data_IF_326844022305
#
_entry.id   IF_326844022305
#
_cell.length_a   1.000
_cell.length_b   1.000
_cell.length_c   1.000
_cell.angle_alpha   90.00
_cell.angle_beta   90.00
_cell.angle_gamma   90.00
#
_symmetry.space_group_name_H-M   'P 1'
#
loop_
_entity.id
_entity.type
_entity.pdbx_description
1 polymer ?
#
# COMPACT_ATOMS: atom_id res chain seq x y z
N UNK A 1 -37.88 -22.92 -28.12
CA UNK A 1 -37.11 -21.64 -27.28
C UNK A 1 -37.01 -20.36 -28.31
N UNK A 2 -37.92 -20.26 -29.33
CA UNK A 2 -38.21 -18.99 -30.00
C UNK A 2 -39.14 -17.97 -29.33
N UNK A 3 -39.89 -18.59 -28.60
CA UNK A 3 -40.84 -17.51 -27.39
C UNK A 3 -40.35 -17.09 -26.49
N UNK A 4 -39.22 -16.81 -25.71
CA UNK A 4 -38.91 -16.28 -24.58
C UNK A 4 -37.62 -15.49 -24.49
N UNK A 5 -36.83 -14.96 -25.95
CA UNK A 5 -36.17 -13.89 -26.51
C UNK A 5 -37.13 -12.93 -26.60
N UNK A 6 -38.41 -12.96 -26.96
CA UNK A 6 -39.33 -11.94 -27.75
C UNK A 6 -40.18 -10.90 -26.19
N UNK A 7 -39.60 -12.28 -24.89
CA UNK A 7 -40.60 -10.95 -23.68
C UNK A 7 -39.39 -10.40 -23.55
N UNK A 8 -38.12 -10.80 -23.45
CA UNK A 8 -37.08 -10.26 -22.42
C UNK A 8 -36.47 -9.12 -23.08
N UNK A 9 -36.53 -8.83 -24.80
CA UNK A 9 -36.66 -7.72 -25.77
C UNK A 9 -37.53 -6.61 -25.19
N UNK A 10 -39.09 -7.46 -25.04
CA UNK A 10 -39.49 -6.34 -24.67
C UNK A 10 -40.35 -5.16 -23.61
N UNK A 11 -39.55 -6.32 -22.72
CA UNK A 11 -39.22 -5.45 -20.89
C UNK A 11 -38.19 -4.60 -20.90
N UNK A 12 -36.73 -5.22 -21.87
CA UNK A 12 -35.91 -4.25 -21.77
C UNK A 12 -36.06 -3.04 -22.52
N UNK A 13 -36.78 -3.11 -23.93
CA UNK A 13 -37.38 -1.85 -24.51
C UNK A 13 -38.30 -0.93 -23.70
N UNK A 14 -39.19 -1.37 -22.69
CA UNK A 14 -39.77 -0.83 -22.52
C UNK A 14 -39.33 0.02 -20.56
N UNK A 15 -37.98 -0.58 -20.43
CA UNK A 15 -37.18 -0.16 -19.00
C UNK A 15 -36.85 0.93 -19.75
N UNK A 16 -36.07 0.99 -20.78
CA UNK A 16 -35.29 1.94 -21.98
C UNK A 16 -36.03 3.10 -22.27
N UNK A 17 -37.36 2.70 -22.15
CA UNK A 17 -38.62 4.46 -22.82
C UNK A 17 -39.24 4.81 -21.75
N UNK A 18 -39.11 4.51 -20.49
CA UNK A 18 -39.56 5.27 -19.05
C UNK A 18 -38.58 6.11 -18.69
N UNK A 19 -37.16 5.54 -18.79
CA UNK A 19 -35.73 5.80 -18.44
C UNK A 19 -35.46 6.84 -19.49
N UNK A 20 -36.11 7.16 -20.56
CA UNK A 20 -35.98 8.49 -21.56
C UNK A 20 -37.08 9.73 -21.23
N UNK A 21 -38.23 8.61 -20.79
CA UNK A 21 -39.23 9.61 -20.22
C UNK A 21 -38.94 10.57 -18.78
N UNK A 22 -38.32 10.05 -17.59
CA UNK A 22 -37.92 10.46 -16.60
C UNK A 22 -36.82 11.71 -16.91
N UNK A 23 -35.71 11.59 -18.03
CA UNK A 23 -34.98 12.25 -17.98
C UNK A 23 -35.26 13.69 -19.14
N UNK A 24 -35.88 13.29 -19.83
CA UNK A 24 -36.64 13.99 -20.79
C UNK A 24 -37.65 15.39 -20.03
N UNK A 25 -38.72 14.61 -18.77
CA UNK A 25 -39.26 15.44 -17.91
C UNK A 25 -38.54 16.02 -16.92
N UNK A 26 -37.18 15.57 -16.33
CA UNK A 26 -36.97 16.23 -15.66
C UNK A 26 -36.07 17.78 -16.49
N UNK A 27 -35.29 17.06 -17.57
CA UNK A 27 -35.12 18.38 -18.38
C UNK A 27 -36.31 19.34 -18.69
N UNK A 28 -36.91 19.29 -18.83
CA UNK A 28 -38.06 20.00 -19.40
C UNK A 28 -38.80 21.01 -17.74
N UNK A 29 -38.42 20.37 -16.89
CA UNK A 29 -38.84 20.29 -15.06
C UNK A 29 -37.93 21.30 -15.11
N UNK A 30 -36.53 21.15 -14.77
CA UNK A 30 -35.70 21.64 -14.51
C UNK A 30 -35.30 23.40 -15.58
N UNK A 31 -35.28 23.07 -16.92
CA UNK A 31 -36.11 24.19 -17.75
C UNK A 31 -37.18 25.12 -17.31
N UNK A 32 -38.52 24.76 -17.20
CA UNK A 32 -39.55 25.73 -16.72
C UNK A 32 -39.38 26.18 -15.06
N UNK A 33 -38.57 25.67 -14.45
CA UNK A 33 -38.00 26.15 -13.07
C UNK A 33 -37.23 27.56 -13.32
N UNK A 34 -36.14 27.59 -14.27
CA UNK A 34 -35.24 27.99 -14.17
C UNK A 34 -36.32 29.71 -15.03
N UNK A 35 -36.73 29.29 -15.91
CA UNK A 35 -37.89 30.10 -16.14
C UNK A 35 -38.73 31.04 -15.63
N UNK A 36 -39.40 30.25 -14.42
CA UNK A 36 -40.14 30.85 -13.64
C UNK A 36 -39.31 31.81 -12.33
N UNK A 37 -38.45 30.82 -12.25
CA UNK A 37 -37.51 32.38 -11.82
C UNK A 37 -36.70 33.62 -11.70
N UNK A 38 -36.29 32.95 -13.32
CA UNK A 38 -35.89 34.58 -14.26
C UNK A 38 -37.40 35.26 -14.05
N UNK A 39 -38.71 34.48 -14.27
CA UNK A 39 -39.41 35.68 -14.44
C UNK A 39 -39.99 36.38 -13.29
N UNK A 40 -40.03 35.54 -11.73
CA UNK A 40 -40.37 35.78 -10.45
C UNK A 40 -39.18 36.93 -10.14
N UNK A 41 -37.78 36.99 -10.42
CA UNK A 41 -36.92 37.87 -10.10
C UNK A 41 -37.15 39.19 -11.44
N UNK A 42 -37.32 38.88 -12.43
CA UNK A 42 -37.53 40.17 -12.67
C UNK A 42 -38.76 41.39 -12.45
N UNK A 43 -39.89 40.13 -12.32
CA UNK A 43 -40.92 40.61 -11.39
C UNK A 43 -40.81 41.46 -10.35
N UNK A 44 -39.80 40.70 -9.03
CA UNK A 44 -39.92 41.66 -7.85
C UNK A 44 -38.34 42.22 -8.06
N UNK A 45 -37.76 42.71 -8.59
CA UNK A 45 -36.71 43.54 -9.09
C UNK A 45 -36.95 44.77 -10.00
N UNK A 46 -37.25 44.27 -10.84
CA UNK A 46 -37.53 45.79 -11.88
C UNK A 46 -39.40 46.11 -11.95
N UNK A 47 -40.11 45.31 -11.37
CA UNK A 47 -41.84 45.35 -11.20
C UNK A 47 -42.83 45.54 -12.70
N UNK A 48 -42.15 44.91 -13.53
CA UNK A 48 -42.69 44.30 -14.61
C UNK A 48 -44.15 43.86 -14.58
N UNK A 49 -44.90 44.89 -14.65
CA UNK A 49 -46.51 44.21 -15.20
C UNK A 49 -46.74 44.02 -16.55
N UNK A 50 -47.71 42.89 -16.70
CA UNK A 50 -47.77 42.15 -18.61
C UNK A 50 -48.98 42.85 -19.04
N UNK A 51 -49.41 43.45 -19.67
CA UNK A 51 -50.43 43.77 -21.10
C UNK A 51 -50.93 42.27 -21.06
N UNK A 52 -51.92 42.31 -21.45
CA UNK A 52 -52.62 40.72 -21.67
C UNK A 52 -52.03 40.42 -23.23
N UNK A 53 -51.47 39.01 -23.71
CA UNK A 53 -51.10 38.96 -24.83
C UNK A 53 -51.87 38.71 -25.84
N UNK A 54 -51.50 39.20 -26.97
CA UNK A 54 -52.38 39.07 -28.11
C UNK A 54 -51.82 38.06 -28.79
N UNK A 55 -53.15 37.61 -29.54
CA UNK A 55 -52.64 36.10 -30.44
C UNK A 55 -51.56 35.55 -31.29
N UNK A 56 -50.93 36.98 -31.52
CA UNK A 56 -49.36 36.77 -31.71
C UNK A 56 -48.34 36.50 -31.34
N UNK A 57 -48.24 37.18 -29.57
CA UNK A 57 -47.33 36.71 -28.73
C UNK A 57 -47.89 35.61 -28.22
N UNK A 58 -49.15 35.09 -27.98
CA UNK A 58 -49.24 33.59 -27.46
C UNK A 58 -48.42 32.68 -28.55
N UNK A 59 -48.32 32.61 -29.53
CA UNK A 59 -48.04 32.13 -31.15
C UNK A 59 -46.42 31.83 -31.00
N UNK A 60 -46.20 33.62 -30.67
CA UNK A 60 -44.23 33.43 -30.46
C UNK A 60 -43.70 32.90 -29.62
N UNK A 61 -44.77 32.78 -28.38
CA UNK A 61 -44.16 32.36 -26.84
C UNK A 61 -44.27 30.96 -27.56
N UNK A 62 -45.25 30.11 -27.67
CA UNK A 62 -45.88 29.11 -27.48
C UNK A 62 -44.50 28.15 -28.65
N UNK A 63 -43.88 28.86 -29.77
CA UNK A 63 -42.81 28.44 -30.44
C UNK A 63 -41.76 28.54 -30.18
N UNK A 64 -41.60 29.08 -29.42
CA UNK A 64 -39.75 29.36 -28.61
C UNK A 64 -39.72 28.86 -27.46
N UNK A 65 -41.22 28.25 -26.90
CA UNK A 65 -41.09 27.41 -25.82
C UNK A 65 -41.02 25.88 -26.19
N UNK A 66 -41.43 25.39 -27.22
CA UNK A 66 -41.75 23.99 -28.21
C UNK A 66 -40.31 24.39 -28.33
N UNK A 67 -39.63 25.02 -29.47
CA UNK A 67 -37.81 25.05 -29.79
C UNK A 67 -37.08 25.11 -28.65
N UNK A 68 -37.36 25.26 -27.79
CA UNK A 68 -36.44 25.12 -26.04
C UNK A 68 -36.16 23.28 -25.57
N UNK A 69 -37.80 23.08 -25.50
CA UNK A 69 -38.34 22.02 -24.80
C UNK A 69 -37.07 21.15 -26.48
N UNK A 70 -37.65 20.90 -27.45
CA UNK A 70 -36.61 20.35 -28.26
C UNK A 70 -35.05 20.21 -28.56
N UNK A 71 -34.56 21.63 -28.52
CA UNK A 71 -32.96 21.29 -28.35
C UNK A 71 -32.71 20.78 -26.98
N UNK A 72 -33.47 20.98 -26.11
CA UNK A 72 -33.14 20.04 -24.75
C UNK A 72 -33.14 18.77 -24.93
N UNK A 73 -33.95 18.46 -25.58
CA UNK A 73 -34.30 16.77 -26.15
C UNK A 73 -33.28 16.78 -26.84
N UNK A 74 -32.82 16.95 -27.91
CA UNK A 74 -31.92 16.94 -28.83
C UNK A 74 -30.63 16.39 -28.12
N UNK A 75 -30.52 17.58 -27.06
CA UNK A 75 -29.34 17.45 -26.47
C UNK A 75 -28.48 16.15 -25.33
N UNK A 76 -29.68 16.18 -24.33
CA UNK A 76 -29.86 15.04 -23.99
C UNK A 76 -29.67 13.71 -24.98
N UNK A 77 -30.64 13.60 -25.62
CA UNK A 77 -30.38 12.25 -26.89
C UNK A 77 -28.76 12.40 -27.43
N UNK A 78 -28.95 13.17 -27.92
CA UNK A 78 -27.07 12.94 -28.29
C UNK A 78 -26.49 12.90 -27.44
N UNK A 79 -26.41 13.56 -26.58
CA UNK A 79 -25.52 12.99 -24.85
C UNK A 79 -25.60 11.44 -24.33
N UNK A 80 -26.69 10.99 -24.69
CA UNK A 80 -26.89 9.58 -24.27
C UNK A 80 -26.38 8.59 -24.89
N UNK A 81 -26.75 8.99 -26.41
CA UNK A 81 -26.18 8.27 -27.63
C UNK A 81 -24.89 8.46 -27.27
N UNK A 82 -23.97 9.67 -27.29
CA UNK A 82 -22.82 9.60 -26.86
C UNK A 82 -22.11 8.72 -26.21
N UNK A 83 -23.22 8.89 -24.46
CA UNK A 83 -22.95 7.70 -23.91
C UNK A 83 -22.43 6.51 -23.86
N UNK A 84 -23.70 6.22 -24.85
CA UNK A 84 -23.99 4.75 -24.94
C UNK A 84 -22.94 4.14 -26.15
N UNK A 85 -22.65 5.04 -27.02
CA UNK A 85 -21.36 4.47 -28.01
C UNK A 85 -20.19 4.44 -27.45
N UNK A 86 -19.82 5.20 -26.24
CA UNK A 86 -18.70 5.14 -25.80
C UNK A 86 -18.39 3.74 -25.00
N UNK A 87 -19.47 3.54 -23.93
CA UNK A 87 -20.20 2.67 -23.79
C UNK A 87 -19.68 0.94 -24.11
N UNK A 88 -20.34 0.93 -25.47
CA UNK A 88 -19.94 0.14 -26.32
C UNK A 88 -18.80 -0.03 -27.12
N UNK A 89 -18.04 0.57 -27.48
CA UNK A 89 -16.26 0.92 -27.58
C UNK A 89 -15.37 0.73 -26.91
N UNK A 90 -15.69 0.97 -25.29
CA UNK A 90 -14.87 0.55 -24.29
C UNK A 90 -14.99 -0.89 -24.09
N UNK A 91 -16.21 -1.49 -24.15
CA UNK A 91 -16.69 -3.05 -23.79
C UNK A 91 -16.28 -4.10 -25.15
N UNK A 92 -16.11 -3.64 -26.31
CA UNK A 92 -15.58 -4.11 -27.28
C UNK A 92 -13.97 -4.19 -27.45
N UNK A 93 -13.49 -2.90 -27.29
CA UNK A 93 -11.85 -2.56 -26.98
C UNK A 93 -11.07 -3.67 -26.02
N UNK A 94 -12.13 -3.43 -24.65
CA UNK A 94 -11.58 -4.30 -23.26
C UNK A 94 -11.47 -5.42 -23.39
N UNK A 95 -12.56 -6.18 -24.34
CA UNK A 95 -13.13 -7.54 -24.02
C UNK A 95 -11.82 -8.05 -25.31
N UNK A 96 -11.43 -7.22 -26.44
CA UNK A 96 -10.96 -8.16 -27.48
C UNK A 96 -9.43 -7.74 -26.44
N UNK A 97 -8.82 -6.77 -25.79
CA UNK A 97 -7.20 -6.74 -25.47
C UNK A 97 -7.43 -8.10 -24.32
N UNK A 98 -8.84 -8.15 -23.12
CA UNK A 98 -8.70 -9.13 -22.51
C UNK A 98 -8.90 -10.54 -23.44
N UNK A 99 -9.31 -10.86 -24.11
CA UNK A 99 -9.10 -12.02 -25.11
C UNK A 99 -7.68 -12.28 -25.39
N UNK A 100 -6.96 -11.48 -26.01
CA UNK A 100 -5.84 -11.63 -26.51
C UNK A 100 -4.39 -11.86 -25.49
N UNK A 101 -5.31 -11.23 -24.06
CA UNK A 101 -3.89 -11.32 -22.79
C UNK A 101 -4.27 -12.91 -22.41
N UNK A 102 -5.50 -13.85 -22.83
CA UNK A 102 -5.94 -14.69 -22.35
C UNK A 102 -5.52 -15.73 -23.40
N UNK A 103 -4.80 -15.48 -24.52
CA UNK A 103 -4.39 -16.24 -25.30
C UNK A 103 -3.52 -17.36 -25.18
N UNK A 104 -3.45 -18.64 -25.72
CA UNK A 104 -2.14 -19.73 -25.52
C UNK A 104 -0.79 -19.06 -26.17
N UNK A 105 -0.85 -17.73 -27.36
CA UNK A 105 0.55 -17.79 -27.75
C UNK A 105 0.72 -16.84 -26.90
N UNK A 106 2.40 -17.14 -26.30
CA UNK A 106 2.75 -15.64 -25.62
C UNK A 106 2.77 -14.46 -26.56
N UNK A 107 2.96 -14.36 -27.53
CA UNK A 107 3.31 -13.25 -28.92
C UNK A 107 1.76 -12.77 -28.17
N UNK A 108 0.72 -13.20 -28.70
CA UNK A 108 -0.53 -12.43 -28.59
C UNK A 108 -0.81 -12.08 -27.09
N UNK A 109 -0.25 -12.32 -26.29
CA UNK A 109 -0.81 -11.89 -24.97
C UNK A 109 -0.05 -10.69 -24.81
N UNK A 110 1.48 -10.98 -25.17
CA UNK A 110 1.71 -9.62 -24.72
C UNK A 110 1.55 -8.61 -25.90
N UNK A 111 1.25 -8.48 -27.05
CA UNK A 111 0.39 -7.53 -27.66
C UNK A 111 -1.21 -7.03 -26.85
N UNK A 112 -1.81 -8.39 -26.45
CA UNK A 112 -2.88 -8.39 -25.30
C UNK A 112 -2.26 -7.13 -24.26
N UNK A 113 -1.17 -7.57 -23.50
CA UNK A 113 -0.93 -6.25 -22.24
C UNK A 113 -0.64 -4.56 -23.15
N UNK A 114 -0.52 -4.83 -24.25
CA UNK A 114 0.17 -3.32 -24.73
C UNK A 114 -1.71 -3.16 -24.87
N UNK A 115 -2.41 -3.64 -25.32
CA UNK A 115 -3.60 -3.26 -26.33
C UNK A 115 -4.64 -3.06 -24.73
N UNK A 116 -4.36 -3.86 -23.56
CA UNK A 116 -4.81 -3.48 -22.33
C UNK A 116 -4.60 -2.14 -21.86
N UNK A 117 -3.38 -1.43 -22.41
CA UNK A 117 -2.78 -0.59 -21.48
C UNK A 117 -3.10 0.52 -22.31
N UNK A 118 -3.41 0.47 -23.68
CA UNK A 118 -3.81 1.67 -25.27
C UNK A 118 -5.36 1.64 -24.57
N UNK A 119 -6.19 0.74 -24.22
CA UNK A 119 -7.30 0.85 -23.54
C UNK A 119 -7.69 1.72 -22.38
N UNK A 120 -6.78 1.49 -21.13
CA UNK A 120 -6.61 1.95 -20.09
C UNK A 120 -6.60 3.54 -20.45
N UNK A 121 -4.94 4.06 -21.60
CA UNK A 121 -5.17 5.19 -21.50
C UNK A 121 -6.38 5.91 -22.54
N UNK A 122 -6.66 5.69 -23.39
CA UNK A 122 -8.04 6.07 -24.27
C UNK A 122 -8.57 6.07 -23.16
N UNK A 123 -9.39 6.06 -22.32
CA UNK A 123 -10.49 6.05 -21.54
C UNK A 123 -10.43 6.42 -20.14
N UNK A 124 -10.21 7.74 -19.85
CA UNK A 124 -9.83 8.99 -19.10
C UNK A 124 -10.90 8.68 -17.81
N UNK A 125 -12.05 7.66 -17.82
CA UNK A 125 -12.82 7.55 -16.87
C UNK A 125 -12.55 6.69 -15.71
N UNK A 126 -11.73 7.56 -14.79
CA UNK A 126 -10.89 6.40 -13.32
C UNK A 126 -11.93 5.52 -13.19
N UNK A 127 -13.32 4.74 -13.22
CA UNK A 127 -13.45 3.35 -13.41
C UNK A 127 -12.96 2.26 -14.28
N UNK A 128 -13.10 3.17 -15.56
CA UNK A 128 -12.62 2.14 -16.81
C UNK A 128 -11.21 2.18 -16.98
N UNK A 129 -10.54 2.91 -16.82
CA UNK A 129 -8.71 3.07 -16.50
C UNK A 129 -8.31 2.04 -15.22
N UNK A 130 -9.36 1.98 -14.32
CA UNK A 130 -9.08 1.34 -12.90
C UNK A 130 -9.07 -0.33 -13.24
N UNK A 131 -10.55 -0.40 -14.26
CA UNK A 131 -10.81 -1.95 -14.79
C UNK A 131 -9.63 -2.37 -15.47
N UNK A 132 -9.03 -2.03 -16.58
CA UNK A 132 -7.74 -2.35 -17.07
C UNK A 132 -6.79 -2.82 -16.33
N UNK A 133 -6.41 -2.09 -15.18
CA UNK A 133 -5.40 -2.05 -14.25
C UNK A 133 -5.70 -3.06 -13.64
N UNK A 134 -6.96 -3.56 -13.04
CA UNK A 134 -7.51 -4.59 -12.07
C UNK A 134 -7.10 -6.11 -13.10
N UNK A 135 -7.32 -5.96 -14.26
CA UNK A 135 -7.24 -7.15 -15.17
C UNK A 135 -5.80 -7.76 -15.43
N UNK A 136 -5.00 -6.33 -15.59
CA UNK A 136 -3.44 -6.94 -15.38
C UNK A 136 -2.66 -7.12 -14.26
N UNK A 137 -3.55 -6.08 -13.23
CA UNK A 137 -2.81 -6.66 -11.83
C UNK A 137 -3.59 -8.31 -11.56
N UNK A 138 -4.68 -8.71 -11.72
CA UNK A 138 -5.14 -10.23 -12.00
C UNK A 138 -4.71 -11.19 -12.55
N UNK A 139 -3.72 -10.14 -13.95
CA UNK A 139 -3.11 -11.73 -14.74
C UNK A 139 -1.67 -11.80 -13.37
N UNK A 140 -1.54 -11.18 -12.88
CA UNK A 140 -0.22 -11.18 -11.86
C UNK A 140 -0.15 -11.73 -10.84
N UNK A 141 -1.21 -12.27 -10.49
CA UNK A 141 -2.10 -12.82 -9.29
C UNK A 141 -2.87 -14.76 -10.02
N UNK A 142 -2.59 -14.89 -10.58
CA UNK A 142 -2.79 -16.29 -11.34
C UNK A 142 -1.79 -17.08 -10.26
N UNK A 143 -1.74 -18.28 -10.21
CA UNK A 143 -0.52 -19.13 -9.71
C UNK A 143 0.46 -19.63 -11.32
N UNK A 144 1.86 -19.46 -10.65
CA UNK A 144 2.43 -19.03 -11.29
C UNK A 144 3.93 -20.29 -10.52
N UNK A 145 4.99 -20.75 -11.60
CA UNK A 145 5.89 -21.50 -10.64
C UNK A 145 7.31 -20.63 -11.40
N UNK A 146 7.75 -19.75 -11.17
CA UNK A 146 9.13 -19.21 -11.20
C UNK A 146 10.10 -20.24 -12.10
N UNK A 147 10.38 -21.42 -11.88
CA UNK A 147 11.04 -22.43 -12.20
C UNK A 147 10.65 -23.11 -13.97
N UNK A 148 9.19 -22.94 -14.13
CA UNK A 148 8.28 -22.96 -15.29
C UNK A 148 8.15 -22.08 -16.20
N UNK A 149 8.02 -20.84 -15.32
CA UNK A 149 8.04 -19.43 -16.26
C UNK A 149 8.36 -19.29 -17.27
N UNK A 150 10.02 -19.38 -17.74
CA UNK A 150 10.67 -19.25 -18.77
C UNK A 150 10.64 -20.74 -19.61
N UNK A 151 10.14 -21.37 -19.41
CA UNK A 151 9.64 -22.74 -20.28
C UNK A 151 9.47 -22.88 -21.80
N UNK A 152 9.55 -23.23 -22.78
CA UNK A 152 8.54 -23.51 -23.77
C UNK A 152 7.99 -24.38 -23.99
N UNK A 153 7.72 -25.30 -22.47
CA UNK A 153 6.85 -26.10 -22.58
C UNK A 153 5.08 -25.96 -22.31
N UNK A 154 4.31 -26.53 -23.01
CA UNK A 154 3.13 -26.21 -23.19
C UNK A 154 2.23 -27.47 -22.50
N UNK A 155 2.97 -28.65 -22.16
CA UNK A 155 2.37 -29.31 -21.31
C UNK A 155 2.96 -30.13 -20.47
N UNK A 156 2.79 -30.83 -18.93
CA UNK A 156 3.80 -31.57 -18.34
C UNK A 156 3.00 -32.85 -17.72
N UNK A 157 3.65 -33.79 -17.94
CA UNK A 157 2.91 -35.32 -17.91
C UNK A 157 3.32 -35.65 -16.14
N UNK A 158 2.81 -36.09 -15.31
CA UNK A 158 2.95 -36.73 -13.83
C UNK A 158 2.63 -38.10 -14.00
N UNK A 159 3.37 -39.31 -13.79
CA UNK A 159 2.64 -40.41 -13.95
C UNK A 159 2.62 -40.73 -12.11
N UNK A 160 1.71 -40.79 -11.44
CA UNK A 160 1.52 -40.93 -10.05
C UNK A 160 1.35 -42.92 -10.06
N UNK A 161 2.36 -43.39 -9.78
CA UNK A 161 1.92 -44.88 -9.18
C UNK A 161 1.45 -45.27 -8.29
N UNK A 162 -0.28 -45.30 -8.34
CA UNK A 162 -0.99 -45.88 -6.98
C UNK A 162 -0.60 -47.14 -6.98
N UNK A 163 -1.55 -48.23 -5.90
CA UNK A 163 -1.25 -49.40 -5.44
C UNK A 163 -2.09 -50.37 -6.49
N UNK A 164 -2.99 -49.49 -6.72
CA UNK A 164 -4.17 -50.16 -7.92
C UNK A 164 -4.40 -49.17 -9.10
N UNK A 165 -3.65 -48.39 -9.48
CA UNK A 165 -3.58 -47.64 -10.63
C UNK A 165 -2.67 -46.63 -10.84
N UNK A 166 -2.51 -46.53 -12.38
CA UNK A 166 -1.55 -45.69 -12.95
C UNK A 166 -2.06 -44.40 -13.25
N UNK A 167 -1.97 -43.48 -12.20
CA UNK A 167 -2.48 -42.14 -12.94
C UNK A 167 -1.69 -41.30 -13.73
N UNK A 168 -2.20 -40.33 -14.60
CA UNK A 168 -1.71 -40.01 -15.25
C UNK A 168 -2.16 -38.50 -15.69
N UNK A 169 -1.25 -37.39 -14.64
CA UNK A 169 -1.54 -36.05 -14.86
C UNK A 169 -0.67 -35.18 -15.84
N UNK A 170 -2.18 -34.86 -16.86
CA UNK A 170 -1.69 -33.95 -17.75
C UNK A 170 -1.63 -32.50 -17.13
N UNK A 171 -0.83 -31.91 -17.07
CA UNK A 171 -0.56 -29.90 -16.78
C UNK A 171 -0.58 -29.59 -17.69
N UNK A 172 -1.57 -28.43 -17.94
CA UNK A 172 -0.70 -27.25 -19.50
C UNK A 172 -0.42 -26.20 -18.59
N UNK A 173 0.97 -26.24 -19.04
CA UNK A 173 2.12 -25.14 -18.81
C UNK A 173 1.43 -23.97 -19.55
N UNK A 174 1.95 -22.62 -19.04
CA UNK A 174 1.26 -21.31 -19.97
C UNK A 174 3.14 -21.24 -20.22
N UNK A 175 3.16 -21.51 -21.53
CA UNK A 175 4.50 -20.92 -22.13
C UNK A 175 5.55 -19.71 -22.00
N UNK A 176 6.34 -19.35 -21.58
CA UNK A 176 6.72 -18.25 -21.45
C UNK A 176 6.07 -17.27 -20.30
N UNK A 177 5.33 -17.74 -19.26
CA UNK A 177 4.50 -16.62 -18.87
C UNK A 177 5.69 -15.91 -18.19
N UNK A 178 6.75 -16.03 -17.77
CA UNK A 178 7.65 -14.66 -16.81
C UNK A 178 7.43 -13.71 -18.06
N UNK A 179 7.92 -13.88 -19.41
CA UNK A 179 7.83 -12.51 -20.19
C UNK A 179 6.76 -12.11 -20.68
N UNK A 180 5.35 -12.79 -20.52
CA UNK A 180 4.30 -11.64 -19.99
C UNK A 180 3.90 -11.09 -18.93
N UNK A 181 4.48 -11.55 -17.54
CA UNK A 181 4.28 -10.69 -16.34
C UNK A 181 5.33 -9.59 -16.19
N UNK A 182 6.62 -9.88 -16.98
CA UNK A 182 7.68 -8.81 -16.71
C UNK A 182 7.06 -7.63 -17.74
N UNK A 183 6.73 -8.17 -18.95
CA UNK A 183 6.32 -7.22 -19.61
C UNK A 183 4.61 -6.30 -19.15
N UNK A 184 4.01 -7.07 -18.29
CA UNK A 184 2.91 -6.06 -17.45
C UNK A 184 3.34 -5.27 -15.76
N UNK A 185 4.78 -6.16 -15.54
CA UNK A 185 5.20 -4.80 -14.58
C UNK A 185 6.22 -3.93 -15.41
N UNK A 186 6.54 -4.01 -16.16
CA UNK A 186 7.04 -3.06 -16.93
C UNK A 186 6.32 -1.98 -17.76
N UNK A 187 5.00 -2.31 -17.94
CA UNK A 187 3.98 -1.36 -18.79
C UNK A 187 3.39 -0.56 -17.39
N UNK A 188 2.94 -1.16 -16.14
CA UNK A 188 2.59 -0.61 -14.97
C UNK A 188 3.92 0.29 -14.49
N UNK A 189 5.16 -0.11 -14.76
CA UNK A 189 6.14 0.86 -14.05
C UNK A 189 6.21 2.11 -15.46
N UNK A 190 6.25 2.15 -15.76
CA UNK A 190 5.90 3.49 -16.94
C UNK A 190 4.95 4.17 -16.83
N UNK A 191 3.56 3.94 -16.75
CA UNK A 191 2.50 4.81 -16.46
C UNK A 191 2.77 5.36 -14.71
N UNK A 192 3.41 4.39 -13.99
CA UNK A 192 3.29 5.23 -12.59
C UNK A 192 4.93 5.98 -12.03
N UNK A 193 5.52 5.77 -13.66
CA UNK A 193 6.88 7.23 -12.84
C UNK A 193 6.64 9.07 -13.05
N UNK A 194 7.24 9.70 -12.35
CA UNK A 194 6.71 10.92 -12.78
C UNK A 194 7.09 11.10 -13.74
N UNK A 195 5.95 12.34 -14.62
CA UNK A 195 6.39 12.99 -15.44
C UNK A 195 5.48 12.47 -16.82
N UNK A 196 5.22 11.76 -16.61
CA UNK A 196 4.59 10.94 -17.69
C UNK A 196 2.82 11.60 -18.27
N UNK A 197 2.90 11.48 -19.67
CA UNK A 197 1.52 12.50 -19.75
C UNK A 197 0.54 11.07 -19.32
N UNK A 198 -0.19 10.08 -19.51
CA UNK A 198 -1.45 9.51 -19.25
C UNK A 198 -0.49 8.79 -17.66
N UNK A 199 -0.96 9.39 -16.47
CA UNK A 199 -0.19 8.57 -15.30
C UNK A 199 -1.22 8.08 -14.81
N UNK A 200 -0.97 6.44 -14.71
CA UNK A 200 -1.78 6.06 -13.40
C UNK A 200 -1.56 5.59 -11.92
N UNK A 201 -0.84 6.99 -11.71
CA UNK A 201 0.16 6.74 -9.87
C UNK A 201 -1.26 7.18 -9.09
N UNK A 202 -2.55 7.36 -9.76
CA UNK A 202 -3.26 7.41 -8.42
C UNK A 202 -4.61 6.59 -8.40
N UNK A 203 -4.12 5.46 -9.10
CA UNK A 203 -5.08 4.11 -9.26
C UNK A 203 -4.75 3.71 -8.42
N UNK A 204 -5.41 2.18 -7.86
CA UNK A 204 -4.97 1.27 -6.92
C UNK A 204 -4.45 0.32 -7.66
N UNK A 205 -3.32 -0.26 -6.67
CA UNK A 205 -2.32 -1.51 -7.59
C UNK A 205 -2.66 -2.77 -6.36
N UNK A 206 -3.34 -4.24 -7.06
CA UNK A 206 -3.49 -5.02 -5.95
C UNK A 206 -2.60 -6.37 -6.73
N UNK A 207 -1.27 -6.48 -6.04
CA UNK A 207 -0.02 -7.21 -6.39
C UNK A 207 -0.78 -8.81 -5.02
N UNK A 208 -1.68 -8.86 -4.53
CA UNK A 208 -1.49 -9.66 -3.50
C UNK A 208 -1.44 -10.89 -4.09
N UNK A 209 -0.46 -12.05 -2.70
CA UNK A 209 -0.25 -13.09 -3.85
C UNK A 209 0.61 -13.59 -4.95
N UNK A 210 1.22 -12.39 -5.89
CA UNK A 210 1.77 -12.13 -6.41
C UNK A 210 3.10 -12.67 -6.90
N UNK A 211 3.89 -13.60 -7.77
CA UNK A 211 5.01 -14.11 -7.84
C UNK A 211 5.78 -12.83 -8.53
N UNK A 212 6.36 -12.52 -8.33
CA UNK A 212 6.96 -11.23 -9.15
C UNK A 212 8.78 -11.19 -9.02
N UNK A 213 9.16 -11.68 -10.15
CA UNK A 213 10.48 -11.86 -10.59
C UNK A 213 11.32 -10.44 -11.43
N UNK A 214 12.61 -9.72 -11.13
CA UNK A 214 13.44 -9.20 -10.82
C UNK A 214 13.11 -7.71 -11.17
N UNK A 215 11.64 -7.22 -10.28
CA UNK A 215 11.52 -6.27 -10.50
C UNK A 215 12.25 -4.83 -10.26
N UNK A 216 11.87 -4.27 -10.95
CA UNK A 216 12.37 -2.86 -11.33
C UNK A 216 11.26 -1.11 -10.55
N UNK A 217 10.89 -1.08 -9.18
CA UNK A 217 9.77 0.06 -9.34
C UNK A 217 10.77 1.32 -8.87
N UNK A 218 12.04 1.52 -9.40
CA UNK A 218 12.67 2.60 -9.17
C UNK A 218 12.22 3.82 -9.07
N UNK A 219 12.02 5.10 -8.67
CA UNK A 219 11.28 6.15 -8.52
C UNK A 219 9.72 6.20 -9.33
N UNK A 220 9.11 4.69 -9.14
CA UNK A 220 7.78 4.69 -8.92
C UNK A 220 7.10 5.82 -8.09
N UNK A 221 5.65 6.04 -8.66
CA UNK A 221 5.18 6.90 -7.48
C UNK A 221 3.59 5.98 -6.91
N UNK A 222 3.29 5.60 -6.65
CA UNK A 222 1.92 4.71 -5.62
C UNK A 222 1.36 5.88 -4.95
N UNK A 223 0.37 6.38 -5.53
CA UNK A 223 -0.85 7.80 -5.18
C UNK A 223 -1.86 7.29 -5.10
N UNK A 224 -2.03 5.68 -5.60
CA UNK A 224 -3.80 5.65 -5.09
C UNK A 224 -4.17 5.20 -3.96
N UNK A 225 -5.29 4.78 -3.42
CA UNK A 225 -5.45 5.17 -2.10
C UNK A 225 -5.11 3.42 -1.74
N UNK A 226 -4.54 2.77 -2.15
CA UNK A 226 -4.75 1.29 -2.07
C UNK A 226 -3.69 0.75 -2.56
N UNK A 227 -2.28 0.17 -2.30
CA UNK A 227 -0.91 -1.03 -3.13
C UNK A 227 -1.05 -1.73 -1.78
N UNK A 228 -1.72 -3.10 -2.90
CA UNK A 228 -1.00 -4.40 -2.01
C UNK A 228 -0.25 -4.95 -2.22
N UNK A 229 0.45 -5.80 -1.39
CA UNK A 229 1.36 -6.77 -1.72
C UNK A 229 1.24 -8.19 -0.84
N UNK A 230 0.20 -7.76 -0.22
CA UNK A 230 0.43 -8.98 0.81
C UNK A 230 0.10 -10.44 0.29
N UNK A 231 1.28 -11.12 0.40
CA UNK A 231 2.01 -12.44 0.19
C UNK A 231 2.09 -12.74 -1.09
N UNK A 232 2.68 -11.28 -1.28
CA UNK A 232 3.60 -11.24 -2.80
C UNK A 232 4.74 -11.97 -2.48
N UNK A 233 5.77 -12.31 -3.42
CA UNK A 233 6.60 -13.03 -3.53
C UNK A 233 7.66 -12.46 -4.16
N UNK A 234 8.91 -11.71 -4.14
CA UNK A 234 9.93 -11.20 -4.88
C UNK A 234 11.15 -12.36 -4.75
N UNK A 235 11.55 -12.64 -6.09
CA UNK A 235 12.20 -13.82 -6.44
C UNK A 235 13.05 -13.23 -7.98
N UNK A 236 13.90 -14.30 -8.31
CA UNK A 236 14.22 -13.95 -9.49
C UNK A 236 16.16 -14.10 -9.40
N UNK A 237 16.73 -13.12 -10.32
CA UNK A 237 18.40 -13.25 -10.05
C UNK A 237 18.92 -12.18 -9.71
N UNK A 238 17.62 -11.00 -9.85
CA UNK A 238 18.43 -9.34 -9.71
C UNK A 238 17.69 -9.41 -8.22
N UNK A 239 18.62 -8.56 -7.49
CA UNK A 239 17.42 -7.74 -6.57
C UNK A 239 15.90 -7.07 -6.71
N UNK A 240 14.87 -7.06 -5.81
CA UNK A 240 14.08 -5.93 -6.22
C UNK A 240 14.59 -4.80 -6.10
N UNK A 241 13.95 -3.97 -6.26
CA UNK A 241 14.16 -2.25 -6.48
C UNK A 241 12.98 -1.10 -6.36
N UNK A 242 13.23 -0.49 -5.10
CA UNK A 242 11.92 0.54 -4.69
C UNK A 242 12.50 1.49 -4.51
N UNK A 243 13.86 1.90 -5.01
CA UNK A 243 15.01 2.76 -4.52
C UNK A 243 13.86 4.06 -4.96
N UNK A 244 13.54 5.03 -4.07
CA UNK A 244 13.08 6.58 -4.61
C UNK A 244 11.70 6.35 -5.05
N UNK A 245 11.22 5.09 -4.50
CA UNK A 245 9.93 4.83 -4.62
C UNK A 245 8.85 5.52 -3.94
N UNK A 246 7.76 5.70 -4.41
CA UNK A 246 6.77 6.77 -3.26
C UNK A 246 5.44 6.26 -3.24
N UNK A 247 5.27 5.99 -1.93
CA UNK A 247 3.69 5.69 -1.67
C UNK A 247 2.63 6.18 -0.83
N UNK A 248 2.44 7.56 -1.43
CA UNK A 248 1.30 8.61 -1.15
C UNK A 248 0.27 8.07 -1.22
N UNK A 249 -0.16 6.38 -1.36
CA UNK A 249 -1.71 6.37 -0.55
C UNK A 249 -1.67 6.03 0.72
N UNK A 250 -3.06 6.21 1.30
CA UNK A 250 -3.84 6.25 2.70
C UNK A 250 -3.07 4.48 3.28
N UNK A 251 -2.94 3.67 2.01
CA UNK A 251 -2.47 1.96 2.83
C UNK A 251 -1.61 1.30 2.05
N UNK A 252 -0.44 1.17 2.33
CA UNK A 252 0.35 0.48 1.51
C UNK A 252 0.62 -0.74 2.67
N UNK A 253 0.80 -2.07 1.88
CA UNK A 253 0.96 -2.78 2.51
C UNK A 253 1.71 -4.23 1.98
N UNK A 254 2.69 -4.69 2.77
CA UNK A 254 3.79 -6.12 2.61
C UNK A 254 3.10 -6.99 3.22
N UNK A 255 2.25 -7.16 4.07
CA UNK A 255 1.99 -7.79 4.86
C UNK A 255 1.92 -9.83 4.31
N UNK A 256 2.63 -10.57 4.85
CA UNK A 256 3.17 -11.68 4.60
C UNK A 256 3.60 -11.58 3.46
N UNK A 257 4.37 -10.47 3.06
CA UNK A 257 5.40 -10.43 1.63
C UNK A 257 6.57 -11.32 2.13
N UNK A 258 7.24 -12.05 0.84
CA UNK A 258 8.10 -12.33 0.87
C UNK A 258 9.31 -12.10 -0.15
N UNK A 259 10.67 -11.75 0.79
CA UNK A 259 11.52 -11.12 -0.29
C UNK A 259 12.73 -12.00 -0.30
N UNK A 260 12.83 -13.22 -1.32
CA UNK A 260 13.96 -14.46 -1.58
C UNK A 260 15.48 -13.78 -1.63
N UNK A 261 15.21 -12.21 -2.86
CA UNK A 261 16.20 -12.45 -3.29
C UNK A 261 16.40 -10.77 -2.32
N UNK A 262 17.67 -10.13 -2.79
CA UNK A 262 18.55 -8.87 -2.23
C UNK A 262 17.06 -7.79 -2.00
N UNK A 263 16.82 -6.86 -1.45
CA UNK A 263 15.70 -5.47 -1.54
C UNK A 263 16.21 -4.28 -1.43
N UNK A 264 15.71 -3.73 -1.74
CA UNK A 264 16.45 -1.91 -1.97
C UNK A 264 15.10 -1.30 -1.69
N UNK A 265 14.99 -0.80 -0.62
CA UNK A 265 14.02 0.53 -0.31
C UNK A 265 14.82 1.54 0.39
N UNK A 266 15.74 2.25 -0.47
CA UNK A 266 16.59 3.25 -0.83
C UNK A 266 16.31 4.84 -0.44
N UNK A 267 15.84 5.64 0.39
CA UNK A 267 15.50 7.07 -0.22
C UNK A 267 13.91 6.40 -0.83
N UNK A 268 13.37 5.42 -0.33
CA UNK A 268 12.17 5.40 -0.32
C UNK A 268 10.90 6.21 0.72
N UNK A 269 9.67 6.50 -0.13
CA UNK A 269 8.72 7.51 0.71
C UNK A 269 7.56 7.02 1.38
N UNK A 270 7.38 6.47 2.13
CA UNK A 270 6.35 6.24 3.00
C UNK A 270 5.31 6.97 3.62
N UNK A 271 4.99 7.84 2.90
CA UNK A 271 4.21 8.99 3.40
C UNK A 271 3.01 9.60 2.44
N UNK A 272 2.37 9.27 3.16
CA UNK A 272 0.55 9.43 2.49
C UNK A 272 0.35 10.76 2.45
N UNK A 273 0.08 11.56 1.30
CA UNK A 273 -0.96 12.46 1.01
C UNK A 273 -1.76 13.28 1.99
N UNK A 274 -2.48 12.43 1.94
CA UNK A 274 -3.62 13.33 3.05
C UNK A 274 -4.47 12.58 3.80
N UNK A 275 -4.47 12.69 4.96
CA UNK A 275 -5.43 11.65 5.58
C UNK A 275 -6.97 12.51 6.28
N UNK A 276 -7.98 12.54 5.72
CA UNK A 276 -9.19 13.01 6.08
C UNK A 276 -10.07 12.63 6.49
N UNK A 277 -9.31 10.68 7.06
CA UNK A 277 -10.84 10.20 8.08
C UNK A 277 -10.13 9.36 9.09
N UNK A 278 -10.56 9.79 10.23
CA UNK A 278 -10.23 9.07 11.50
C UNK A 278 -10.86 8.02 11.83
N UNK A 279 -12.00 7.44 10.79
CA UNK A 279 -12.72 6.58 10.79
C UNK A 279 -11.61 4.95 10.11
N UNK A 280 -11.02 5.65 9.29
CA UNK A 280 -9.88 4.48 8.44
C UNK A 280 -8.85 4.45 9.26
N UNK A 281 -8.45 4.80 10.11
CA UNK A 281 -7.02 4.66 11.25
C UNK A 281 -6.81 3.82 11.49
N UNK A 282 -7.71 2.45 11.89
CA UNK A 282 -7.44 1.06 12.24
C UNK A 282 -6.35 0.64 10.66
N UNK A 283 -6.55 0.77 9.46
CA UNK A 283 -5.99 0.30 8.63
C UNK A 283 -5.22 1.13 7.89
N UNK A 284 -4.64 2.50 7.89
CA UNK A 284 -4.23 3.50 7.01
C UNK A 284 -2.72 3.50 7.71
N UNK A 285 -1.89 3.55 6.50
CA UNK A 285 -0.49 3.77 6.92
C UNK A 285 0.50 2.24 6.65
N UNK A 286 1.57 2.29 6.87
CA UNK A 286 2.28 1.39 6.42
C UNK A 286 2.33 0.28 6.87
N UNK A 287 2.67 -1.06 6.24
CA UNK A 287 2.36 -2.54 6.84
C UNK A 287 3.43 -3.50 6.23
N UNK A 288 4.44 -3.92 6.78
CA UNK A 288 5.25 -5.51 6.62
C UNK A 288 5.08 -6.61 7.80
N UNK A 289 4.16 -6.38 8.42
CA UNK A 289 3.84 -7.92 9.32
C UNK A 289 3.71 -8.94 8.45
N UNK A 290 4.32 -9.85 9.61
CA UNK A 290 4.59 -10.73 8.96
C UNK A 290 5.51 -11.23 7.87
N UNK A 291 6.19 -10.13 7.35
CA UNK A 291 7.11 -9.95 6.36
C UNK A 291 8.16 -10.95 6.15
N UNK A 292 8.81 -11.60 5.48
CA UNK A 292 9.90 -12.17 5.19
C UNK A 292 11.54 -11.85 4.47
N UNK A 293 12.39 -11.14 4.92
CA UNK A 293 13.75 -10.55 4.39
C UNK A 293 14.12 -11.76 4.55
N UNK A 294 14.91 -12.54 3.29
CA UNK A 294 15.57 -13.74 3.31
C UNK A 294 16.92 -13.26 2.71
N UNK A 295 16.57 -12.74 1.91
CA UNK A 295 18.02 -11.64 1.15
C UNK A 295 18.70 -10.45 1.72
N UNK A 296 19.32 -9.81 1.38
CA UNK A 296 20.05 -8.41 2.28
C UNK A 296 19.07 -7.39 1.93
N UNK A 297 18.81 -6.55 2.73
CA UNK A 297 17.62 -5.84 2.86
C UNK A 297 18.46 -4.17 3.41
N UNK A 298 17.93 -3.27 2.62
CA UNK A 298 17.71 -1.90 2.72
C UNK A 298 16.60 -1.02 3.29
N UNK A 299 17.06 0.04 4.40
CA UNK A 299 15.87 1.20 3.92
C UNK A 299 16.53 2.39 4.39
N UNK A 300 17.62 2.23 3.87
CA UNK A 300 18.65 3.39 3.91
C UNK A 300 18.12 4.93 3.65
N UNK A 301 18.18 6.10 4.37
CA UNK A 301 17.36 7.10 4.02
C UNK A 301 15.90 6.90 3.74
N UNK A 302 15.23 5.73 4.12
CA UNK A 302 13.99 5.57 3.84
C UNK A 302 12.94 6.23 4.63
N UNK A 303 11.77 7.07 4.55
CA UNK A 303 10.91 7.95 5.21
C UNK A 303 9.94 6.92 5.21
N UNK A 304 9.27 6.84 6.39
CA UNK A 304 7.71 6.80 7.07
C UNK A 304 6.87 7.92 7.84
N UNK A 305 5.69 7.76 7.34
CA UNK A 305 4.78 9.20 8.20
C UNK A 305 3.33 8.65 8.02
N UNK A 306 2.80 9.33 8.58
CA UNK A 306 1.13 8.95 8.84
C UNK A 306 0.85 8.72 9.95
N UNK A 307 -0.05 7.83 10.24
CA UNK A 307 -0.43 7.10 11.41
C UNK A 307 -0.06 6.31 12.29
N UNK A 308 0.88 5.20 11.36
CA UNK A 308 1.29 4.00 11.42
C UNK A 308 2.03 3.16 10.62
N UNK A 309 3.05 2.87 11.20
CA UNK A 309 4.29 2.20 10.26
C UNK A 309 4.39 0.85 11.09
N UNK A 310 4.56 -0.43 10.64
CA UNK A 310 4.28 -1.58 11.58
C UNK A 310 5.11 -2.76 10.86
N UNK A 311 6.07 -3.45 11.55
CA UNK A 311 6.97 -4.69 10.91
C UNK A 311 6.56 -5.87 12.32
N UNK A 312 5.47 -5.52 12.43
CA UNK A 312 5.32 -6.61 13.78
C UNK A 312 5.29 -8.27 12.91
N UNK A 313 6.20 -8.94 13.83
CA UNK A 313 6.75 -10.68 13.52
C UNK A 313 7.28 -10.41 11.82
N UNK A 314 8.16 -9.41 11.90
CA UNK A 314 9.03 -9.05 10.64
C UNK A 314 9.95 -10.08 10.54
N UNK A 315 10.42 -10.76 9.99
CA UNK A 315 11.59 -11.62 10.00
C UNK A 315 12.84 -11.04 8.80
N UNK A 316 14.08 -10.88 9.55
CA UNK A 316 15.15 -10.32 8.83
C UNK A 316 16.31 -11.26 8.81
N UNK A 317 16.46 -12.34 7.70
CA UNK A 317 17.23 -13.24 8.02
C UNK A 317 18.35 -12.97 7.14
N UNK A 318 18.67 -11.97 5.87
CA UNK A 318 19.26 -11.50 5.19
C UNK A 318 21.02 -11.05 5.76
N UNK A 319 21.90 -11.44 4.86
CA UNK A 319 22.78 -11.30 5.89
C UNK A 319 23.58 -9.46 6.60
N UNK A 320 22.42 -8.94 5.92
CA UNK A 320 22.93 -7.29 5.97
C UNK A 320 21.72 -6.77 5.67
N UNK A 321 21.04 -6.01 7.17
CA UNK A 321 19.64 -5.51 7.01
C UNK A 321 20.10 -3.78 7.90
N UNK A 322 19.73 -3.10 6.63
CA UNK A 322 20.25 -1.61 6.62
C UNK A 322 19.01 -0.70 6.66
N UNK A 323 18.66 0.00 8.32
CA UNK A 323 17.49 1.09 8.17
C UNK A 323 18.69 2.43 8.46
N UNK A 324 19.72 2.61 8.43
CA UNK A 324 21.34 4.10 8.55
C UNK A 324 20.28 4.98 7.62
N UNK A 325 20.33 6.36 8.50
CA UNK A 325 19.95 7.30 8.13
C UNK A 325 18.16 7.26 7.73
N UNK A 326 16.94 6.17 8.02
CA UNK A 326 15.92 6.28 8.01
C UNK A 326 15.19 7.08 9.09
N UNK A 327 13.91 7.45 8.19
CA UNK A 327 13.21 8.72 9.29
C UNK A 327 11.77 8.17 9.62
N UNK A 328 11.35 7.74 10.79
CA UNK A 328 10.14 7.28 11.27
C UNK A 328 8.96 8.33 11.95
N UNK A 329 8.57 8.99 11.35
CA UNK A 329 7.64 10.09 11.73
C UNK A 329 6.72 9.51 11.85
N UNK A 330 6.36 8.30 11.68
CA UNK A 330 4.78 8.32 12.25
C UNK A 330 4.43 8.08 13.23
N UNK A 331 2.96 8.51 13.28
CA UNK A 331 2.23 8.52 15.14
C UNK A 331 3.38 6.99 15.73
N UNK A 332 2.37 6.16 14.96
CA UNK A 332 3.00 4.71 16.22
C UNK A 332 3.91 4.28 14.37
N UNK A 333 5.11 3.74 15.73
CA UNK A 333 5.95 2.69 15.18
C UNK A 333 6.34 1.77 15.23
N UNK A 334 6.14 0.46 15.09
CA UNK A 334 6.15 -0.89 16.07
C UNK A 334 7.03 -1.65 14.78
N UNK A 335 8.17 -2.88 15.62
CA UNK A 335 8.97 -3.35 15.40
C UNK A 335 8.53 -4.96 16.72
N UNK A 336 7.03 -5.04 17.34
CA UNK A 336 6.77 -5.68 17.98
C UNK A 336 7.24 -7.05 17.48
N UNK A 337 7.77 -8.16 18.27
CA UNK A 337 7.88 -9.88 17.88
C UNK A 337 8.79 -9.75 17.28
N UNK A 338 9.61 -8.52 15.84
CA UNK A 338 10.20 -9.00 15.02
C UNK A 338 11.56 -9.35 15.51
N UNK A 339 12.21 -10.32 14.35
CA UNK A 339 13.01 -11.19 14.43
C UNK A 339 14.41 -10.64 13.70
N UNK A 340 15.43 -9.99 14.18
CA UNK A 340 16.98 -9.74 13.43
C UNK A 340 17.74 -10.97 14.08
N UNK A 341 17.87 -12.31 12.89
CA UNK A 341 18.62 -13.04 13.10
C UNK A 341 19.35 -12.70 11.79
N UNK A 342 20.01 -11.84 10.66
CA UNK A 342 21.06 -12.07 9.72
C UNK A 342 22.23 -11.83 10.21
N UNK A 343 23.21 -11.94 9.22
CA UNK A 343 24.92 -11.41 10.08
C UNK A 343 24.88 -9.88 10.18
N UNK A 344 24.00 -8.85 9.79
CA UNK A 344 24.42 -7.55 10.63
C UNK A 344 22.93 -6.78 10.74
N UNK A 345 22.81 -6.02 11.98
CA UNK A 345 21.64 -5.30 11.67
C UNK A 345 22.11 -3.79 11.90
N UNK A 346 21.43 -2.58 11.48
CA UNK A 346 22.18 -0.92 11.25
C UNK A 346 20.97 -0.13 11.40
N UNK A 347 20.80 0.28 12.54
CA UNK A 347 20.01 0.94 13.04
C UNK A 347 20.66 2.41 13.17
N UNK A 348 21.71 3.13 12.95
CA UNK A 348 22.79 4.07 12.78
C UNK A 348 22.39 4.95 12.24
N UNK A 349 22.18 6.20 13.35
CA UNK A 349 21.94 7.72 12.73
C UNK A 349 20.61 7.42 12.40
N UNK A 350 19.77 6.27 12.36
CA UNK A 350 18.13 6.35 12.78
C UNK A 350 17.22 7.38 13.23
N UNK A 351 15.91 8.39 13.13
CA UNK A 351 15.29 8.52 13.76
C UNK A 351 14.61 8.35 14.03
N UNK A 352 13.58 8.60 15.16
CA UNK A 352 12.08 8.41 15.74
C UNK A 352 11.86 9.19 16.49
N UNK A 353 10.85 10.13 15.42
CA UNK A 353 10.20 11.29 16.63
C UNK A 353 8.37 11.14 16.68
N UNK A 354 8.17 9.70 16.07
CA UNK A 354 6.71 9.62 16.21
C UNK A 354 6.45 9.74 17.68
N UNK A 355 4.90 9.29 18.13
CA UNK A 355 4.68 9.48 19.20
C UNK A 355 4.44 8.33 20.42
N UNK A 356 4.40 6.98 19.03
CA UNK A 356 4.47 5.72 20.27
C UNK A 356 5.62 5.01 19.23
N UNK A 357 6.92 4.39 19.83
CA UNK A 357 7.58 3.75 19.67
C UNK A 357 8.24 2.39 19.80
N UNK A 358 7.56 1.10 19.30
CA UNK A 358 7.80 0.22 19.89
C UNK A 358 9.22 -1.03 19.69
N UNK A 359 9.66 -1.72 20.26
CA UNK A 359 10.66 -2.98 19.59
C UNK A 359 10.44 -4.21 20.92
N UNK A 360 8.93 -4.06 21.65
CA UNK A 360 8.33 -5.04 22.58
C UNK A 360 8.66 -6.45 21.88
N UNK A 361 9.20 -7.28 22.93
CA UNK A 361 9.84 -8.98 22.01
C UNK A 361 10.51 -9.15 21.01
N UNK A 362 11.02 -7.45 20.51
CA UNK A 362 12.13 -8.40 19.56
C UNK A 362 13.01 -9.03 19.93
N UNK A 363 13.28 -9.60 19.02
CA UNK A 363 14.55 -10.48 18.74
C UNK A 363 15.73 -10.33 18.29
N UNK A 364 16.75 -9.64 19.08
CA UNK A 364 18.09 -8.91 18.14
C UNK A 364 19.20 -9.83 18.45
N UNK A 365 18.93 -10.93 17.37
CA UNK A 365 19.78 -12.45 17.18
C UNK A 365 20.78 -11.94 16.21
N UNK A 366 21.18 -10.91 15.72
CA UNK A 366 22.37 -11.00 14.63
C UNK A 366 23.55 -10.76 15.19
N UNK A 367 24.42 -11.36 14.49
CA UNK A 367 26.01 -11.40 15.63
C UNK A 367 26.51 -9.55 15.72
N UNK A 368 26.11 -8.69 14.83
CA UNK A 368 25.83 -7.19 15.88
C UNK A 368 24.40 -6.39 14.85
N UNK A 369 23.85 -5.71 15.75
CA UNK A 369 22.87 -5.29 15.86
C UNK A 369 23.02 -3.96 16.45
N UNK A 370 23.15 -2.71 15.65
CA UNK A 370 24.31 -0.97 15.66
C UNK A 370 22.89 -0.35 16.17
N UNK A 371 22.20 0.49 17.21
CA UNK A 371 21.94 1.83 17.14
C UNK A 371 22.61 2.46 17.54
N UNK A 372 23.53 2.84 17.06
CA UNK A 372 24.75 3.91 17.20
C UNK A 372 24.61 5.41 16.52
N UNK A 373 24.66 6.55 17.47
CA UNK A 373 24.07 7.65 16.62
C UNK A 373 22.42 7.87 16.51
N UNK A 374 21.85 6.49 16.87
CA UNK A 374 20.27 6.86 16.68
C UNK A 374 19.43 7.74 17.86
N UNK A 375 18.36 8.14 16.85
CA UNK A 375 17.91 9.24 17.56
C UNK A 375 16.45 8.57 18.26
N UNK A 376 16.30 7.87 18.93
CA UNK A 376 15.04 7.07 19.79
C UNK A 376 13.81 8.36 20.45
N UNK A 377 12.55 8.77 20.12
CA UNK A 377 12.07 9.70 20.57
C UNK A 377 11.98 11.02 20.45
N UNK A 378 11.62 11.89 20.24
CA UNK A 378 11.43 13.37 20.28
C UNK A 378 11.41 13.89 22.06
N UNK A 379 12.10 15.14 22.21
CA UNK A 379 11.29 15.84 23.35
C UNK A 379 10.39 16.78 22.70
N UNK A 380 9.21 17.74 23.14
CA UNK A 380 8.28 18.73 23.32
C UNK A 380 9.24 19.25 22.53
N UNK A 381 8.20 20.37 21.66
CA UNK A 381 8.80 20.87 20.59
C UNK A 381 7.60 21.88 20.03
N UNK A 382 7.87 23.18 19.64
CA UNK A 382 6.52 23.92 19.79
C UNK A 382 5.53 23.66 19.14
N UNK A 383 5.76 22.63 18.58
CA UNK A 383 4.54 21.94 17.26
C UNK A 383 4.60 20.42 17.48
N UNK A 384 5.03 20.05 18.25
CA UNK A 384 5.20 18.72 18.22
C UNK A 384 5.17 17.89 19.47
N UNK A 385 4.09 17.26 20.07
CA UNK A 385 4.03 16.30 21.47
C UNK A 385 5.43 15.77 21.38
N UNK A 386 5.84 15.43 22.27
CA UNK A 386 7.11 14.43 22.98
C UNK A 386 6.49 13.04 22.53
N UNK A 387 7.96 12.28 22.19
CA UNK A 387 7.46 10.68 22.40
C UNK A 387 6.40 10.55 23.83
N UNK A 388 5.52 9.86 23.48
CA UNK A 388 5.10 9.38 24.95
C UNK A 388 5.90 7.62 25.92
N UNK A 389 6.21 6.95 24.06
CA UNK A 389 6.98 6.07 24.56
C UNK A 389 7.88 5.19 24.19
N UNK A 390 9.12 5.00 23.82
CA UNK A 390 10.21 4.36 23.25
C UNK A 390 10.00 2.89 24.36
N UNK A 391 9.41 1.84 23.40
CA UNK A 391 9.48 0.67 24.73
C UNK A 391 10.24 -0.71 23.57
N UNK A 392 10.74 -1.44 25.01
CA UNK A 392 12.08 -2.39 24.28
C UNK A 392 11.52 -3.75 25.01
N UNK A 393 10.09 -3.29 26.05
CA UNK A 393 10.06 -4.19 27.19
C UNK A 393 10.09 -6.00 26.77
N UNK A 394 10.13 -7.16 27.27
CA UNK A 394 10.59 -7.96 26.99
C UNK A 394 11.70 -8.47 25.63
N UNK A 395 12.17 -7.36 24.99
CA UNK A 395 13.00 -7.53 23.50
C UNK A 395 14.29 -8.65 24.23
N UNK A 396 14.80 -9.18 23.03
CA UNK A 396 15.98 -10.53 23.70
C UNK A 396 17.09 -10.19 23.21
N UNK A 397 18.64 -9.43 23.57
CA UNK A 397 19.40 -9.12 23.55
C UNK A 397 20.87 -9.73 23.17
N UNK A 398 21.21 -10.57 21.91
CA UNK A 398 22.21 -11.55 22.07
C UNK A 398 22.88 -11.09 20.98
N UNK A 399 24.43 -11.47 20.90
CA UNK A 399 25.76 -11.33 20.23
C UNK A 399 26.16 -9.87 20.92
N UNK A 400 26.34 -9.10 19.91
CA UNK A 400 26.87 -7.63 19.85
C UNK A 400 25.85 -6.42 19.80
N UNK A 401 25.09 -5.90 20.82
CA UNK A 401 23.98 -4.91 20.49
C UNK A 401 24.57 -3.66 20.96
N UNK A 402 24.38 -2.40 19.78
CA UNK A 402 25.27 -1.35 20.46
C UNK A 402 24.51 -0.23 20.18
N UNK A 403 23.84 0.71 21.77
CA UNK A 403 23.29 2.34 22.06
C UNK A 403 24.28 3.49 22.05
N UNK A 404 25.57 3.38 21.65
CA UNK A 404 26.46 3.94 21.99
C UNK A 404 26.29 5.50 21.33
N UNK A 405 26.71 6.55 21.68
CA UNK A 405 26.49 7.84 21.57
C UNK A 405 24.45 7.74 20.88
N UNK A 406 23.69 6.67 21.19
CA UNK A 406 22.40 6.96 20.97
C UNK A 406 21.98 8.18 21.99
N UNK A 407 20.45 8.60 21.37
CA UNK A 407 19.50 9.11 22.30
C UNK A 407 18.60 9.16 22.48
N UNK A 408 18.48 8.82 23.76
CA UNK A 408 17.07 8.06 24.42
C UNK A 408 15.95 8.99 24.78
N UNK A 409 14.94 9.58 23.99
CA UNK A 409 14.28 10.68 24.56
C UNK A 409 12.64 10.81 24.53
N UNK A 410 12.08 11.02 24.92
CA UNK A 410 10.35 11.37 24.84
C UNK A 410 9.94 11.16 26.91
N UNK A 411 8.96 10.86 26.85
CA UNK A 411 8.71 10.56 28.41
C UNK A 411 9.24 9.10 28.95
N UNK A 412 9.13 8.13 28.19
CA UNK A 412 9.60 7.22 28.84
C UNK A 412 9.87 6.17 27.87
N UNK A 413 11.41 5.87 28.23
CA UNK A 413 12.72 4.62 27.17
C UNK A 413 12.46 3.20 28.29
N UNK A 414 11.56 2.29 28.07
CA UNK A 414 11.53 1.03 28.92
C UNK A 414 12.23 -0.22 28.10
N UNK A 415 13.17 -0.85 28.83
CA UNK A 415 14.01 -1.95 28.58
C UNK A 415 13.16 -2.74 29.47
N UNK A 416 12.20 -2.89 30.55
CA UNK A 416 12.02 -4.06 31.61
C UNK A 416 12.02 -5.19 30.43
N UNK A 417 11.66 -6.09 31.70
CA UNK A 417 12.34 -7.77 31.20
C UNK A 417 12.83 -8.54 29.91
N UNK A 418 13.75 -7.52 29.88
CA UNK A 418 14.92 -7.67 28.90
C UNK A 418 16.05 -8.86 29.25
N UNK A 419 16.17 -9.43 28.01
CA UNK A 419 17.17 -10.39 27.91
C UNK A 419 18.18 -10.42 27.65
N UNK A 420 19.59 -9.93 28.24
CA UNK A 420 20.65 -9.42 27.68
C UNK A 420 21.67 -10.14 28.24
N UNK A 421 21.72 -11.20 27.00
CA UNK A 421 22.96 -11.86 27.11
C UNK A 421 24.04 -12.26 25.84
N UNK A 422 25.08 -10.95 25.86
CA UNK A 422 25.79 -10.62 24.91
C UNK A 422 26.59 -9.80 25.39
N UNK A 423 27.30 -8.95 24.50
CA UNK A 423 28.08 -7.65 24.88
C UNK A 423 27.26 -6.88 23.79
N UNK A 424 26.46 -5.87 25.17
CA UNK A 424 25.59 -4.65 25.32
C UNK A 424 26.13 -4.09 25.37
N UNK A 425 26.06 -2.36 24.46
CA UNK A 425 26.76 -0.91 24.87
C UNK A 425 25.73 0.04 25.12
N UNK A 426 25.94 0.35 25.99
CA UNK A 426 25.36 2.37 26.17
C UNK A 426 26.74 3.00 26.68
N UNK A 427 27.48 2.92 26.12
CA UNK A 427 28.44 3.82 26.40
C UNK A 427 28.42 5.39 25.63
N UNK A 428 27.96 6.58 26.09
CA UNK A 428 27.45 7.62 25.46
C UNK A 428 26.86 7.93 25.20
N UNK A 429 25.52 6.93 25.45
CA UNK A 429 24.01 7.12 25.13
C UNK A 429 23.93 8.01 25.98
N UNK A 430 22.89 8.84 25.78
CA UNK A 430 22.16 10.10 26.14
C UNK A 430 20.84 9.83 26.96
N UNK A 431 20.88 9.52 27.93
CA UNK A 431 19.40 9.10 28.23
C UNK A 431 18.29 10.12 28.96
N UNK A 432 17.70 10.55 27.41
CA UNK A 432 17.19 12.07 27.62
C UNK A 432 15.49 12.29 27.97
N UNK A 433 14.99 10.83 28.38
CA UNK A 433 13.89 10.62 28.49
C UNK A 433 13.56 11.24 29.91
N UNK A 434 11.83 11.65 30.40
CA UNK A 434 12.00 11.66 31.37
C UNK A 434 12.33 10.71 32.69
N UNK A 435 11.87 9.52 32.71
CA UNK A 435 12.27 8.47 32.99
C UNK A 435 13.12 6.97 31.50
N UNK A 436 13.50 6.63 31.95
CA UNK A 436 14.09 5.35 31.53
C UNK A 436 14.35 3.94 32.78
N UNK A 437 13.87 2.62 31.87
CA UNK A 437 13.73 1.66 33.10
C UNK A 437 14.35 0.51 32.60
N UNK A 438 15.13 -0.15 33.40
CA UNK A 438 15.63 -1.41 33.09
C UNK A 438 14.90 -2.48 34.11
N UNK A 439 13.96 -2.44 34.55
CA UNK A 439 13.61 -3.19 35.72
C UNK A 439 13.52 -4.47 35.71
N UNK A 440 13.26 -5.46 36.42
CA UNK A 440 13.37 -7.10 36.23
C UNK A 440 13.60 -7.91 35.00
N UNK A 441 15.33 -7.29 34.31
CA UNK A 441 15.93 -8.00 33.50
C UNK A 441 15.65 -9.36 33.82
N UNK A 442 15.54 -10.43 32.43
CA UNK A 442 15.70 -11.53 32.85
C UNK A 442 17.22 -12.30 32.77
N UNK A 443 17.99 -11.41 31.94
CA UNK A 443 19.68 -11.77 32.00
C UNK A 443 20.19 -10.49 32.03
N UNK A 444 21.41 -10.36 32.91
CA UNK A 444 22.28 -9.47 32.78
C UNK A 444 23.10 -9.18 32.97
N UNK A 445 23.69 -9.86 31.35
CA UNK A 445 25.32 -9.79 30.85
C UNK A 445 25.87 -9.38 30.25
N UNK A 446 27.17 -8.81 29.96
CA UNK A 446 28.23 -8.15 29.02
C UNK A 446 27.04 -6.90 28.62
N UNK A 447 26.16 -6.39 29.74
CA UNK A 447 25.86 -4.95 29.85
C UNK A 447 27.46 -3.80 29.94
N UNK A 448 27.16 -2.52 28.74
CA UNK A 448 28.46 -1.56 29.34
C UNK A 448 27.58 -0.39 29.35
N UNK A 449 28.20 0.87 30.59
CA UNK A 449 27.40 1.70 30.84
C UNK A 449 28.69 2.66 31.32
N UNK A 450 28.75 4.08 30.87
CA UNK A 450 30.17 4.58 31.13
C UNK A 450 30.00 5.09 32.81
N UNK A 451 29.15 4.55 33.62
CA UNK A 451 29.39 4.74 35.18
C UNK A 451 29.30 3.09 36.05
N UNK A 452 29.94 2.33 34.96
CA UNK A 452 30.18 0.59 35.50
C UNK A 452 31.07 0.96 36.29
N UNK A 453 32.05 1.80 36.23
CA UNK A 453 33.48 2.30 37.36
C UNK A 453 33.22 3.08 38.42
N UNK A 454 32.05 3.91 38.43
CA UNK A 454 31.79 4.69 39.30
C UNK A 454 29.96 4.64 39.22
N UNK A 455 29.22 4.09 39.75
CA UNK A 455 27.94 3.87 39.74
C UNK A 455 27.04 5.29 40.16
N UNK A 456 28.11 6.02 40.97
CA UNK A 456 27.59 7.53 41.27
C UNK A 456 27.27 8.41 40.38
N UNK A 457 27.76 8.29 39.20
CA UNK A 457 27.62 8.75 37.88
C UNK A 457 26.44 8.10 37.08
N UNK A 458 25.75 7.48 37.73
CA UNK A 458 24.21 6.72 37.17
C UNK A 458 23.23 7.82 36.98
N UNK A 459 22.74 8.36 35.57
CA UNK A 459 21.65 9.64 35.78
C UNK A 459 20.19 9.53 36.99
N UNK A 460 19.81 10.10 37.72
CA UNK A 460 18.61 9.76 38.53
C UNK A 460 17.65 9.78 37.42
N UNK A 461 16.94 9.63 36.84
CA UNK A 461 16.23 9.52 35.60
C UNK A 461 16.24 7.85 35.51
N UNK A 462 17.59 6.82 34.77
CA UNK A 462 17.66 5.87 35.05
C UNK A 462 17.22 5.01 36.25
N UNK A 463 15.90 3.47 36.01
CA UNK A 463 15.64 2.72 37.56
C UNK A 463 15.83 1.67 36.58
N UNK A 464 15.97 0.62 37.76
CA UNK A 464 16.23 0.75 39.13
C UNK A 464 17.24 1.75 39.80
N UNK A 465 16.88 2.20 41.31
CA UNK A 465 17.62 2.94 41.91
C UNK A 465 18.68 2.18 42.26
N UNK A 466 18.65 1.14 43.06
CA UNK A 466 19.49 -0.06 42.73
C UNK A 466 20.75 -0.82 41.68
N UNK A 467 21.57 -0.12 41.79
CA UNK A 467 22.34 -0.57 40.30
C UNK A 467 23.69 -1.48 40.49
N UNK A 468 23.84 -2.61 39.58
CA UNK A 468 23.39 -3.05 38.66
C UNK A 468 21.85 -3.66 38.96
N UNK A 469 20.60 -4.07 38.03
CA UNK A 469 19.58 -4.94 38.39
C UNK A 469 19.70 -6.18 38.95
N UNK A 470 19.58 -6.72 39.86
CA UNK A 470 19.05 -8.20 39.67
C UNK A 470 18.12 -8.90 38.75
N UNK A 471 18.54 -9.98 37.87
CA UNK A 471 17.77 -10.19 37.23
C UNK A 471 16.62 -11.80 38.00
N UNK A 472 15.18 -11.56 37.58
CA UNK A 472 14.41 -12.31 37.76
C UNK A 472 14.94 -13.63 38.42
N UNK A 473 14.88 -14.38 39.16
CA UNK A 473 15.36 -16.21 39.43
C UNK A 473 14.46 -17.00 38.94
N UNK A 474 15.21 -17.66 37.50
CA UNK A 474 14.10 -18.73 36.98
C UNK A 474 13.71 -19.72 37.61
N UNK A 475 12.43 -19.99 37.66
CA UNK A 475 11.67 -21.00 38.25
C UNK A 475 12.43 -22.40 38.52
N UNK A 476 12.41 -22.25 39.99
CA UNK A 476 13.50 -24.17 39.66
C UNK A 476 13.12 -25.47 38.57
N UNK A 477 14.06 -25.71 37.63
CA UNK A 477 13.66 -26.23 36.74
C UNK A 477 12.84 -27.83 37.74
N UNK A 478 11.82 -28.54 37.33
CA UNK A 478 11.20 -29.33 37.82
C UNK A 478 12.37 -30.52 38.07
N UNK A 479 12.93 -31.61 39.25
CA UNK A 479 13.41 -32.59 38.73
C UNK A 479 12.72 -33.64 38.43
N UNK A 480 12.71 -33.97 37.19
CA UNK A 480 12.15 -35.22 36.63
C UNK A 480 12.45 -36.57 37.80
#
# INVERSE_FOLDING_TARGET
MRRRGRFVERIHRRMQRSALLLSVVSAVVGGLLIAGLTWWLLYFLFGAETETPNQVDLTKISLSVTAGVGGAVALVVAYRRQRDNERGRFAELFGAAAKQLGDSDVAVRIAGVYAMAGVADEFSARGRRQQCIDVLCGYLRMPFDPAEGASHLATRAETELRPEARVERIYRVRQNDSEVRRTIVAVIVAHIRPGVETSWSTYNFNFDDAVLEDVDFRYVVFAGRHTHFRGAVFTGTRMTNFEQAQFRGKHTTFHGAKFRVAVSFRNARFVPDHIDDPSDLGRTGTSFVHSMFSGPTTFEGARFAGPRTRFIDATFAGDQTVFSRAHFSAESTTFEGATFDGGRVRFDGTVFDGARISFASAHFYAGRVGFDDAHLGARARWRHSPTDRTDFTSADYHGTVSFDDAVLAGRLADFSDGDFFGEISFRRTAFAADEVRFDYPKAWVGLHFLWDTDPSLKPANVKPDTWPPTPAELPPVPAD
#
